data_IF_896912002430
#
_entry.id   IF_896912002430
#
_cell.length_a   1.000
_cell.length_b   1.000
_cell.length_c   1.000
_cell.angle_alpha   90.00
_cell.angle_beta   90.00
_cell.angle_gamma   90.00
#
_symmetry.space_group_name_H-M   'P 1'
#
loop_
_entity.id
_entity.type
_entity.pdbx_description
1 polymer ?
#
# COMPACT_ATOMS: atom_id res chain seq x y z
N UNK A 1 -4.75 4.29 -19.84
CA UNK A 1 -5.07 5.55 -18.80
C UNK A 1 -5.56 4.69 -17.83
N UNK A 2 -4.21 4.75 -16.68
CA UNK A 2 -4.77 4.05 -14.91
C UNK A 2 -5.57 4.95 -14.82
N UNK A 3 -6.72 5.20 -13.77
CA UNK A 3 -7.22 5.89 -12.77
C UNK A 3 -6.28 6.43 -11.78
N UNK A 4 -6.25 7.56 -11.37
CA UNK A 4 -5.68 8.07 -10.34
C UNK A 4 -6.32 7.98 -9.68
N UNK A 5 -6.68 6.64 -8.83
CA UNK A 5 -7.47 6.18 -7.61
C UNK A 5 -6.32 5.94 -6.65
N UNK A 6 -5.90 6.78 -5.67
CA UNK A 6 -5.51 6.94 -4.52
C UNK A 6 -6.24 6.36 -2.84
N UNK A 7 -7.45 6.06 -3.27
CA UNK A 7 -7.99 5.46 -2.30
C UNK A 7 -9.19 4.34 -3.05
N UNK A 8 -9.51 3.14 -2.35
CA UNK A 8 -11.00 2.94 -1.96
C UNK A 8 -11.92 2.45 -0.80
N UNK A 9 -13.12 2.76 -0.92
CA UNK A 9 -13.76 2.44 -0.09
C UNK A 9 -14.86 0.98 0.06
N UNK A 10 -15.51 0.61 1.19
CA UNK A 10 -16.13 -0.42 1.89
C UNK A 10 -17.75 -0.11 2.27
N UNK A 11 -18.58 -0.47 2.45
CA UNK A 11 -19.31 -0.71 3.27
C UNK A 11 -19.15 -0.27 4.87
N UNK A 12 -17.87 -0.48 5.26
CA UNK A 12 -17.64 -0.03 6.52
C UNK A 12 -15.98 0.71 7.18
N UNK A 13 -15.64 1.03 5.84
CA UNK A 13 -14.48 2.10 6.06
C UNK A 13 -13.87 2.25 4.47
N UNK A 14 -12.97 3.13 4.87
CA UNK A 14 -12.16 3.84 3.71
C UNK A 14 -10.80 3.43 3.83
N UNK A 15 -10.20 3.37 3.05
CA UNK A 15 -8.45 3.56 2.85
C UNK A 15 -7.74 4.53 1.74
N UNK A 16 -7.20 5.59 2.10
CA UNK A 16 -6.33 6.06 1.67
C UNK A 16 -5.02 6.72 1.99
N UNK A 17 -4.23 6.83 0.37
CA UNK A 17 -2.79 7.34 0.41
C UNK A 17 -2.68 8.82 1.27
N UNK A 18 -2.04 8.84 2.48
CA UNK A 18 -1.52 9.83 2.83
C UNK A 18 -0.98 11.06 2.31
N UNK A 19 -1.12 12.43 2.16
CA UNK A 19 -0.37 13.53 1.56
C UNK A 19 0.83 14.05 2.65
N UNK A 20 0.45 13.60 4.39
CA UNK A 20 1.32 14.23 5.30
C UNK A 20 2.70 13.39 4.97
N UNK A 21 3.69 14.21 5.69
CA UNK A 21 5.03 13.32 5.86
C UNK A 21 5.19 12.26 7.26
N UNK A 22 5.85 10.97 6.54
CA UNK A 22 5.38 9.74 7.35
C UNK A 22 4.61 9.39 7.26
N UNK A 23 3.10 9.75 6.78
CA UNK A 23 2.54 8.42 6.63
C UNK A 23 2.07 8.36 5.86
N UNK A 24 2.07 6.59 5.01
CA UNK A 24 1.74 6.20 3.90
C UNK A 24 0.55 6.09 3.50
N UNK A 25 -0.51 5.24 4.87
CA UNK A 25 -1.99 5.92 3.94
C UNK A 25 -2.53 5.17 5.46
N UNK A 26 -4.28 5.70 5.48
CA UNK A 26 -5.03 5.69 6.70
C UNK A 26 -5.88 4.71 6.42
N UNK A 27 -6.76 4.48 7.51
CA UNK A 27 -7.93 3.51 7.91
C UNK A 27 -8.84 4.20 8.52
N UNK A 28 -10.05 4.65 8.05
CA UNK A 28 -10.99 5.59 8.29
C UNK A 28 -12.68 4.74 8.71
N UNK A 29 -12.68 4.10 9.53
CA UNK A 29 -13.93 3.36 9.88
C UNK A 29 -14.91 3.91 9.98
N UNK A 30 -16.13 3.27 8.93
CA UNK A 30 -17.55 5.03 8.85
C UNK A 30 -18.12 4.55 9.98
N UNK A 31 -18.93 5.67 10.96
CA UNK A 31 -19.28 6.21 12.59
C UNK A 31 -18.43 6.14 13.38
N UNK A 32 -16.98 6.09 12.84
CA UNK A 32 -15.64 6.36 14.11
C UNK A 32 -15.32 7.99 13.87
N UNK A 33 -14.79 8.57 14.53
CA UNK A 33 -13.72 9.48 14.39
C UNK A 33 -12.24 9.10 14.63
N UNK A 34 -12.03 8.12 14.72
CA UNK A 34 -10.56 7.61 15.08
C UNK A 34 -10.14 7.17 13.74
N UNK A 35 -9.12 7.97 12.89
CA UNK A 35 -8.56 7.47 11.79
C UNK A 35 -7.19 6.51 12.12
N UNK A 36 -7.26 5.82 12.00
CA UNK A 36 -5.85 4.64 11.74
C UNK A 36 -4.76 4.46 10.91
N UNK A 37 -3.89 5.54 11.31
CA UNK A 37 -2.44 6.16 10.13
C UNK A 37 -1.39 5.19 10.49
N UNK A 38 -0.86 4.32 9.08
CA UNK A 38 -0.05 3.45 9.01
C UNK A 38 0.96 4.60 8.25
N UNK A 39 2.20 4.41 9.08
CA UNK A 39 3.27 4.70 8.62
C UNK A 39 4.16 3.76 7.69
N UNK A 40 5.19 4.38 6.43
CA UNK A 40 5.53 3.59 5.18
C UNK A 40 6.67 2.50 6.84
N UNK A 41 7.07 1.58 5.74
CA UNK A 41 7.51 0.53 6.49
C UNK A 41 9.67 0.99 6.87
N UNK A 42 9.89 0.15 7.45
CA UNK A 42 11.46 0.71 7.13
C UNK A 42 11.68 -0.50 6.72
N UNK A 43 12.68 -0.24 5.23
CA UNK A 43 13.27 -1.45 4.46
C UNK A 43 14.83 -1.41 4.62
N UNK A 44 14.98 -2.47 4.00
CA UNK A 44 16.90 -2.74 4.40
C UNK A 44 17.19 -2.65 3.14
N UNK A 45 17.27 -1.56 2.40
CA UNK A 45 18.54 -2.05 0.90
C UNK A 45 19.65 -2.15 0.63
N UNK A 46 20.52 -3.09 0.58
CA UNK A 46 22.28 -3.05 0.44
C UNK A 46 22.83 -3.24 2.15
N UNK A 47 21.55 -3.73 2.91
CA UNK A 47 22.18 -3.90 4.25
C UNK A 47 22.04 -2.71 5.47
N UNK A 48 21.35 -1.18 4.40
CA UNK A 48 21.02 -0.21 5.23
C UNK A 48 19.42 -0.27 5.59
N UNK A 49 18.89 0.41 6.36
CA UNK A 49 18.11 0.68 6.91
C UNK A 49 17.39 2.08 6.10
N UNK A 50 16.58 1.99 5.49
CA UNK A 50 16.39 3.26 5.00
C UNK A 50 15.14 3.76 4.90
N UNK A 51 14.80 4.90 5.14
CA UNK A 51 14.05 5.40 5.23
C UNK A 51 13.58 6.16 3.62
N UNK A 52 12.65 5.67 2.93
CA UNK A 52 12.41 6.36 1.45
C UNK A 52 11.52 7.08 1.40
N UNK A 53 11.36 8.56 -0.12
CA UNK A 53 9.45 8.78 -0.20
C UNK A 53 9.23 7.81 -1.28
N UNK A 54 7.97 7.55 -1.26
CA UNK A 54 7.49 7.35 -2.71
C UNK A 54 7.02 8.16 -3.32
N UNK A 55 7.02 8.25 -4.89
CA UNK A 55 5.99 9.19 -6.13
C UNK A 55 4.45 8.82 -5.66
N UNK A 56 3.94 9.98 -5.98
CA UNK A 56 2.19 9.57 -6.21
C UNK A 56 1.96 8.11 -6.37
N UNK A 57 1.30 7.51 -5.13
CA UNK A 57 0.93 5.95 -5.60
C UNK A 57 -0.23 6.08 -6.95
N UNK A 58 -0.52 4.85 -7.40
CA UNK A 58 -1.11 4.89 -8.83
C UNK A 58 -1.91 3.36 -8.53
N UNK A 59 -2.48 3.03 -9.17
CA UNK A 59 -3.23 1.87 -8.94
C UNK A 59 -2.21 0.53 -10.33
N UNK A 60 -2.24 -0.30 -9.51
CA UNK A 60 -0.57 -0.93 -10.70
C UNK A 60 -2.32 -1.43 -11.46
N UNK A 61 -3.52 -2.40 -10.87
CA UNK A 61 -4.24 -3.07 -11.73
C UNK A 61 -5.57 -2.98 -11.13
N UNK A 62 -6.49 -3.26 -12.27
CA UNK A 62 -7.86 -2.96 -11.65
C UNK A 62 -8.54 -3.75 -10.62
N UNK A 63 -9.47 -3.37 -9.72
CA UNK A 63 -9.62 -4.31 -8.57
C UNK A 63 -10.56 -5.51 -8.83
N UNK A 64 -9.75 -6.41 -8.49
CA UNK A 64 -10.48 -8.00 -8.38
C UNK A 64 -10.82 -8.37 -7.17
N UNK A 65 -12.38 -9.16 -7.61
CA UNK A 65 -12.97 -9.86 -6.61
C UNK A 65 -12.59 -11.40 -7.02
N UNK A 66 -11.53 -11.87 -5.57
CA UNK A 66 -11.67 -13.26 -5.38
C UNK A 66 -12.91 -13.90 -5.10
N UNK A 67 -12.57 -15.59 -5.57
CA UNK A 67 -13.62 -16.74 -5.36
C UNK A 67 -14.20 -16.38 -3.60
N UNK A 68 -13.77 -15.78 -2.85
CA UNK A 68 -14.58 -15.99 -1.39
C UNK A 68 -15.25 -14.21 -1.60
N UNK A 69 -15.24 -13.77 -2.39
CA UNK A 69 -16.15 -11.91 -2.21
C UNK A 69 -15.30 -11.14 -1.48
N UNK A 70 -14.15 -11.51 -1.16
CA UNK A 70 -12.82 -10.09 -0.74
C UNK A 70 -12.73 -10.09 -2.19
N UNK A 71 -12.36 -8.41 -2.02
CA UNK A 71 -12.07 -7.53 -3.28
C UNK A 71 -10.54 -7.20 -3.04
N UNK A 72 -9.26 -7.13 -3.87
CA UNK A 72 -7.95 -7.40 -3.97
C UNK A 72 -8.04 -5.93 -4.34
N UNK A 73 -7.24 -4.76 -3.86
CA UNK A 73 -6.75 -3.44 -4.41
C UNK A 73 -5.15 -3.63 -4.29
N UNK A 74 -4.41 -3.17 -5.55
CA UNK A 74 -3.25 -3.11 -5.89
C UNK A 74 -2.71 -1.90 -6.25
N UNK A 75 -1.84 -0.93 -5.42
CA UNK A 75 -1.71 0.23 -6.10
C UNK A 75 0.24 -0.24 -5.68
N UNK A 76 0.72 0.69 -6.89
CA UNK A 76 2.23 0.80 -6.96
C UNK A 76 2.94 2.14 -7.25
N UNK A 77 4.02 2.47 -6.74
CA UNK A 77 5.05 3.68 -6.15
C UNK A 77 6.41 3.59 -6.51
N UNK A 78 6.71 4.18 -7.14
CA UNK A 78 8.11 4.61 -7.56
C UNK A 78 8.98 5.01 -5.89
N UNK A 79 9.73 4.07 -5.97
CA UNK A 79 10.90 4.45 -4.34
C UNK A 79 12.19 5.89 -4.91
N UNK A 80 11.42 7.35 -4.43
CA UNK A 80 12.03 7.82 -4.70
C UNK A 80 13.68 7.46 -4.55
N UNK A 81 15.03 8.59 -5.41
CA UNK A 81 16.25 7.93 -5.37
C UNK A 81 16.51 6.74 -5.41
N UNK A 82 15.93 5.50 -5.98
CA UNK A 82 16.00 4.61 -6.14
C UNK A 82 15.42 4.14 -7.59
N UNK A 83 16.28 4.41 -8.74
CA UNK A 83 15.98 4.06 -10.23
C UNK A 83 15.74 2.55 -10.43
N UNK A 84 14.82 2.27 -11.12
CA UNK A 84 14.19 0.51 -10.85
C UNK A 84 13.46 -0.02 -9.93
N UNK A 85 13.25 1.10 -8.72
CA UNK A 85 13.01 0.62 -7.65
C UNK A 85 11.14 0.64 -7.31
N UNK A 86 10.10 -0.28 -7.32
CA UNK A 86 8.93 -0.22 -6.92
C UNK A 86 8.30 -0.59 -5.71
N UNK A 87 7.46 0.24 -4.99
CA UNK A 87 6.69 0.11 -3.94
C UNK A 87 5.66 -0.28 -4.50
N UNK A 88 5.08 -1.52 -3.82
CA UNK A 88 3.25 -2.37 -4.14
C UNK A 88 2.91 -2.14 -3.12
N UNK A 89 1.99 -1.81 -2.43
CA UNK A 89 0.51 -1.81 -1.80
C UNK A 89 0.00 -2.99 -2.10
N UNK A 90 -0.68 -4.41 -1.21
CA UNK A 90 -1.95 -4.74 -2.07
C UNK A 90 -2.91 -5.30 -0.45
N UNK A 91 -4.06 -4.69 -0.59
CA UNK A 91 -5.07 -4.40 -0.02
C UNK A 91 -6.03 -5.76 -0.36
N UNK A 92 -6.22 -6.56 0.79
CA UNK A 92 -7.50 -7.44 0.74
C UNK A 92 -8.67 -6.41 1.96
N UNK A 93 -10.00 -6.62 0.78
CA UNK A 93 -11.18 -6.10 1.84
C UNK A 93 -12.08 -6.84 1.28
N UNK A 94 -13.12 -7.31 2.38
CA UNK A 94 -14.58 -7.87 2.48
C UNK A 94 -15.22 -6.48 2.21
N UNK A 95 -16.54 -6.40 1.60
CA UNK A 95 -17.36 -5.63 1.23
C UNK A 95 -18.18 -5.01 2.91
N UNK A 96 -18.52 -6.08 3.57
CA UNK A 96 -19.36 -6.10 5.18
C UNK A 96 -18.62 -6.56 5.90
N UNK A 97 -17.53 -6.38 6.38
CA UNK A 97 -16.18 -6.42 7.45
C UNK A 97 -15.06 -5.27 7.95
N UNK A 98 -15.03 -5.01 8.94
CA UNK A 98 -13.99 -4.28 9.42
C UNK A 98 -12.49 -4.30 9.13
N UNK A 99 -12.41 -5.68 8.83
CA UNK A 99 -11.02 -6.13 8.68
C UNK A 99 -10.14 -6.01 7.62
N UNK A 100 -9.52 -5.51 7.22
CA UNK A 100 -8.07 -4.98 6.22
C UNK A 100 -7.63 -5.73 6.64
N UNK A 101 -6.79 -6.43 5.44
CA UNK A 101 -5.79 -7.22 5.24
C UNK A 101 -4.64 -6.62 4.30
N UNK A 102 -3.39 -6.41 4.71
CA UNK A 102 -2.51 -5.35 3.69
C UNK A 102 -1.17 -6.39 4.01
N UNK A 103 -0.39 -5.82 2.60
CA UNK A 103 0.86 -5.89 2.27
C UNK A 103 1.53 -5.45 1.60
N UNK A 104 2.83 -5.10 1.40
CA UNK A 104 3.74 -4.69 0.95
C UNK A 104 5.04 -5.32 0.24
N UNK A 105 5.49 -5.01 -0.85
CA UNK A 105 6.31 -6.04 -1.95
C UNK A 105 7.19 -4.78 -2.48
N UNK A 106 8.38 -4.96 -2.64
CA UNK A 106 9.41 -4.03 -3.07
C UNK A 106 10.01 -5.07 -4.39
N UNK A 107 9.95 -4.33 -5.52
CA UNK A 107 10.14 -4.90 -6.40
C UNK A 107 11.26 -3.95 -7.34
N UNK A 108 12.64 -5.06 -7.55
CA UNK A 108 13.24 -3.85 -8.46
C UNK A 108 13.45 -4.89 -9.84
N UNK A 109 13.22 -3.88 -10.71
CA UNK A 109 13.81 -4.38 -12.34
C UNK A 109 15.31 -3.88 -12.75
N UNK A 110 15.62 -5.73 -12.73
CA UNK A 110 17.32 -6.32 -12.91
C UNK A 110 18.18 -5.14 -12.05
N UNK A 111 18.94 -6.13 -11.60
CA UNK A 111 20.47 -5.64 -10.84
C UNK A 111 20.33 -5.28 -9.57
N UNK A 112 18.96 -4.83 -9.06
CA UNK A 112 18.69 -4.59 -7.85
C UNK A 112 18.23 -5.95 -6.48
N UNK A 113 19.21 -6.90 -5.84
CA UNK A 113 19.00 -7.61 -4.84
C UNK A 113 17.75 -7.25 -4.22
N UNK A 114 16.86 -7.76 -3.86
CA UNK A 114 15.78 -6.89 -2.73
C UNK A 114 16.00 -8.09 -1.81
N UNK A 115 16.12 -8.35 -0.75
CA UNK A 115 15.95 -9.24 0.44
C UNK A 115 14.68 -8.81 1.34
N UNK A 116 13.49 -9.62 1.41
CA UNK A 116 13.15 -9.77 2.33
C UNK A 116 11.70 -8.43 2.65
N UNK A 117 10.33 -8.71 2.96
CA UNK A 117 8.98 -8.58 3.12
C UNK A 117 9.50 -8.29 4.75
N UNK A 118 9.13 -7.03 4.96
CA UNK A 118 8.82 -6.73 6.71
C UNK A 118 7.10 -6.28 6.86
N UNK A 119 6.33 -8.00 7.80
CA UNK A 119 5.60 -7.81 8.04
C UNK A 119 4.96 -7.46 9.73
N UNK A 120 4.85 -6.16 10.10
CA UNK A 120 4.74 -6.17 11.32
C UNK A 120 3.75 -6.87 12.02
N UNK A 121 3.91 -8.11 13.11
CA UNK A 121 2.32 -8.45 13.09
C UNK A 121 1.78 -7.61 14.86
#
# INVERSE_FOLDING_TARGET
MHKKSTAFSTLSYEVAFSKDPGILWEYKPFGSKNIVSFALPVLEINGEKVTFSLSEPIEDTPPVTLRNGVSEYVFKANVEGYTGLIFRACFRAAQNSPVLRFRYELIGTENQKTNKIFTKK
#
